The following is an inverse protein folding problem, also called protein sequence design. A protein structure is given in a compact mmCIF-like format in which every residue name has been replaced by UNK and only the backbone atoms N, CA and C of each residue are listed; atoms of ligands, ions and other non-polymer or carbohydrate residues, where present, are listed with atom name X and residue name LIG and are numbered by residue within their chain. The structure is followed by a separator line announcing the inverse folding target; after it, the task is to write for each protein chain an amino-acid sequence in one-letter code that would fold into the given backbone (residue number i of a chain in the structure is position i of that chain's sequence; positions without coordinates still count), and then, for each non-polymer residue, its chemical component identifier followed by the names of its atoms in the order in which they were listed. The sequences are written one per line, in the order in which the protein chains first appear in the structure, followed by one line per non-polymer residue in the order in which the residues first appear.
data_IF_761073901552
#
_entry.id   IF_761073901552
#
_cell.length_a   1.000
_cell.length_b   1.000
_cell.length_c   1.000
_cell.angle_alpha   90.00
_cell.angle_beta   90.00
_cell.angle_gamma   90.00
#
_symmetry.space_group_name_H-M   'P 1'
#
loop_
_entity.id
_entity.type
_entity.pdbx_description
1 polymer ?
#
# COMPACT_ATOMS: atom_id res chain seq x y z
N UNK A 1 -57.17 -40.70 44.29
CA UNK A 1 -57.16 -39.31 43.61
C UNK A 1 -56.37 -37.90 44.35
N UNK A 2 -55.79 -37.57 44.94
CA UNK A 2 -54.88 -36.52 45.34
C UNK A 2 -53.79 -36.44 44.91
N UNK A 3 -53.02 -37.76 44.83
CA UNK A 3 -51.68 -38.11 44.92
C UNK A 3 -51.54 -38.26 43.38
N UNK A 4 -52.01 -38.58 42.29
CA UNK A 4 -51.71 -38.20 41.11
C UNK A 4 -51.54 -37.08 40.41
N UNK A 5 -52.53 -35.90 41.05
CA UNK A 5 -52.55 -34.73 40.88
C UNK A 5 -51.17 -33.86 40.84
N UNK A 6 -50.43 -34.05 42.27
CA UNK A 6 -49.25 -33.64 42.12
C UNK A 6 -48.14 -34.29 41.67
N UNK A 7 -48.37 -35.37 41.21
CA UNK A 7 -47.06 -35.87 40.45
C UNK A 7 -47.20 -35.29 39.28
N UNK A 8 -48.28 -34.93 38.31
CA UNK A 8 -48.81 -34.45 37.17
C UNK A 8 -47.89 -32.75 37.23
N UNK A 9 -48.75 -32.25 38.57
CA UNK A 9 -47.74 -30.55 38.12
C UNK A 9 -46.38 -30.92 38.45
N UNK A 10 -45.60 -31.56 39.45
CA UNK A 10 -44.41 -31.60 39.19
C UNK A 10 -43.38 -31.93 37.94
N UNK A 11 -44.61 -32.83 37.46
CA UNK A 11 -43.96 -33.35 35.51
C UNK A 11 -44.38 -31.80 34.64
N UNK A 12 -45.47 -30.97 34.94
CA UNK A 12 -45.10 -29.92 34.52
C UNK A 12 -44.20 -28.76 34.44
N UNK A 13 -44.09 -28.58 36.15
CA UNK A 13 -43.15 -27.35 36.78
C UNK A 13 -41.86 -28.23 35.81
N UNK A 14 -41.21 -29.15 36.34
CA UNK A 14 -39.67 -30.00 35.57
C UNK A 14 -39.73 -29.42 34.06
N UNK A 15 -40.62 -29.63 33.42
CA UNK A 15 -40.99 -29.32 31.47
C UNK A 15 -40.91 -27.69 31.26
N UNK A 16 -41.34 -27.10 32.18
CA UNK A 16 -41.33 -25.35 32.40
C UNK A 16 -39.85 -25.37 32.39
N UNK A 17 -38.87 -25.55 33.54
CA UNK A 17 -37.82 -25.50 34.22
C UNK A 17 -37.19 -26.03 32.83
N UNK A 18 -37.14 -26.97 32.31
CA UNK A 18 -36.65 -27.61 31.19
C UNK A 18 -36.38 -26.86 29.90
N UNK A 19 -37.33 -26.11 29.33
CA UNK A 19 -37.19 -25.19 28.19
C UNK A 19 -36.97 -23.79 28.54
N UNK A 20 -37.11 -23.44 30.01
CA UNK A 20 -36.19 -22.31 29.81
C UNK A 20 -34.92 -22.52 30.29
N UNK A 21 -34.64 -23.21 30.83
CA UNK A 21 -32.91 -23.54 30.75
C UNK A 21 -32.62 -23.78 29.10
N UNK A 22 -33.22 -24.60 28.15
CA UNK A 22 -33.00 -24.41 26.95
C UNK A 22 -33.05 -23.19 26.21
N UNK A 23 -33.87 -22.41 26.15
CA UNK A 23 -33.98 -21.45 25.68
C UNK A 23 -32.76 -20.54 25.99
N UNK A 24 -32.13 -19.98 27.05
CA UNK A 24 -31.20 -19.26 27.49
C UNK A 24 -29.61 -19.84 26.77
N UNK A 25 -29.51 -20.95 26.74
CA UNK A 25 -28.73 -21.22 26.21
C UNK A 25 -28.71 -21.33 24.81
N UNK A 26 -29.42 -21.63 23.87
CA UNK A 26 -29.89 -21.19 22.22
C UNK A 26 -29.37 -19.33 22.17
N UNK A 27 -29.89 -18.78 23.38
CA UNK A 27 -30.05 -17.35 22.87
C UNK A 27 -28.08 -17.18 23.10
N UNK A 28 -27.55 -17.54 23.89
CA UNK A 28 -26.18 -17.77 23.99
C UNK A 28 -25.10 -17.86 22.94
N UNK A 29 -25.50 -19.45 22.32
CA UNK A 29 -25.18 -19.95 20.80
C UNK A 29 -25.37 -19.12 19.83
N UNK A 30 -26.93 -18.31 19.38
CA UNK A 30 -27.27 -17.48 18.50
C UNK A 30 -26.28 -16.42 18.87
N UNK A 31 -25.91 -15.28 20.16
CA UNK A 31 -25.07 -14.65 19.97
C UNK A 31 -23.58 -14.71 19.60
N UNK A 32 -23.25 -16.16 20.08
CA UNK A 32 -21.91 -16.06 19.99
C UNK A 32 -21.60 -16.07 18.53
N UNK A 33 -22.60 -16.94 17.37
CA UNK A 33 -22.43 -17.13 16.55
C UNK A 33 -22.93 -15.39 15.82
N UNK A 34 -23.18 -14.41 16.33
CA UNK A 34 -23.42 -13.39 15.50
C UNK A 34 -21.97 -12.38 15.89
N UNK A 35 -21.15 -12.85 17.01
CA UNK A 35 -19.71 -11.91 17.23
C UNK A 35 -19.02 -12.22 16.40
N UNK A 36 -18.88 -14.31 16.03
CA UNK A 36 -18.43 -15.04 15.05
C UNK A 36 -18.50 -14.61 13.81
N UNK A 37 -19.35 -13.95 13.32
CA UNK A 37 -20.26 -13.73 12.03
C UNK A 37 -19.34 -12.08 11.88
N UNK A 38 -19.82 -11.30 13.12
CA UNK A 38 -19.29 -9.63 13.24
C UNK A 38 -17.53 -9.83 12.55
N UNK A 39 -17.23 -10.66 13.37
CA UNK A 39 -15.53 -10.83 13.55
C UNK A 39 -15.22 -11.25 12.07
N UNK A 40 -15.62 -12.31 11.02
CA UNK A 40 -14.92 -12.97 10.08
C UNK A 40 -15.18 -11.79 9.13
N UNK A 41 -16.83 -11.00 8.95
CA UNK A 41 -17.04 -9.74 8.48
C UNK A 41 -15.68 -8.98 8.50
N UNK A 42 -15.42 -8.32 9.79
CA UNK A 42 -14.54 -7.34 10.19
C UNK A 42 -12.89 -7.99 9.23
N UNK A 43 -12.51 -9.01 9.89
CA UNK A 43 -11.67 -9.93 9.21
C UNK A 43 -11.41 -9.99 7.64
N UNK A 44 -12.68 -10.25 6.57
CA UNK A 44 -12.47 -10.00 5.16
C UNK A 44 -12.55 -8.65 4.71
N UNK A 45 -12.58 -7.54 5.82
CA UNK A 45 -12.38 -6.38 5.15
C UNK A 45 -11.56 -5.81 5.28
N UNK A 46 -10.48 -6.18 6.35
CA UNK A 46 -9.20 -6.11 6.30
C UNK A 46 -8.09 -6.49 5.38
N UNK A 47 -8.80 -7.70 4.87
CA UNK A 47 -8.27 -8.38 3.81
C UNK A 47 -8.28 -7.68 2.43
N UNK A 48 -9.56 -7.57 2.52
CA UNK A 48 -9.65 -6.89 1.16
C UNK A 48 -8.67 -5.29 0.85
N UNK A 49 -9.11 -4.84 2.06
CA UNK A 49 -7.94 -3.55 2.17
C UNK A 49 -6.52 -3.71 2.11
N UNK A 50 -6.30 -4.62 2.55
CA UNK A 50 -4.80 -5.59 2.46
C UNK A 50 -4.56 -5.89 0.82
N UNK A 51 -5.21 -6.40 -0.01
CA UNK A 51 -5.61 -7.07 -1.19
C UNK A 51 -5.47 -5.88 -2.30
N UNK A 52 -6.25 -4.84 -1.92
CA UNK A 52 -6.14 -3.71 -2.73
C UNK A 52 -4.84 -3.09 -3.03
N UNK A 53 -4.16 -2.69 -1.14
CA UNK A 53 -3.04 -2.06 -1.16
C UNK A 53 -1.93 -2.64 -1.77
N UNK A 54 -1.55 -4.15 -1.87
CA UNK A 54 -0.93 -4.82 -2.57
C UNK A 54 -0.77 -4.74 -3.99
N UNK A 55 -2.14 -4.67 -4.84
CA UNK A 55 -2.40 -4.54 -6.27
C UNK A 55 -2.15 -3.16 -6.38
N UNK A 56 -2.39 -2.10 -5.85
CA UNK A 56 -1.44 -0.81 -6.28
C UNK A 56 0.21 -0.56 -6.37
N UNK A 57 0.67 -1.51 -4.88
CA UNK A 57 1.67 -1.48 -5.21
C UNK A 57 2.61 -2.58 -6.20
N UNK A 58 1.95 -3.90 -6.43
CA UNK A 58 2.32 -4.55 -7.34
C UNK A 58 2.29 -3.91 -9.13
N UNK A 59 1.12 -3.16 -9.12
CA UNK A 59 0.76 -2.09 -10.71
C UNK A 59 1.82 -1.21 -10.78
N UNK A 60 2.03 -0.06 -9.49
CA UNK A 60 3.38 0.92 -9.31
C UNK A 60 4.79 0.37 -10.04
N UNK A 61 4.79 -1.02 -9.39
CA UNK A 61 6.27 -2.10 -10.00
C UNK A 61 6.38 -2.14 -11.29
N UNK A 62 5.43 -2.59 -11.69
CA UNK A 62 5.34 -3.12 -13.09
C UNK A 62 5.30 -1.86 -13.77
N UNK A 63 4.75 -0.57 -14.02
CA UNK A 63 4.86 0.66 -14.29
C UNK A 63 6.33 1.08 -14.43
N UNK A 64 7.12 1.34 -12.84
CA UNK A 64 8.77 1.44 -12.72
C UNK A 64 9.50 0.69 -13.75
N UNK A 65 9.37 -0.95 -14.04
CA UNK A 65 9.69 -1.73 -15.10
C UNK A 65 9.43 -1.48 -16.21
N UNK A 66 8.49 -0.94 -16.39
CA UNK A 66 8.20 -0.51 -17.71
C UNK A 66 8.80 0.70 -18.20
N UNK A 67 8.96 1.97 -17.25
CA UNK A 67 9.55 3.21 -17.86
C UNK A 67 11.07 2.66 -17.74
N UNK A 68 11.40 1.69 -16.90
CA UNK A 68 13.35 1.44 -17.04
C UNK A 68 13.56 0.97 -18.27
N UNK A 69 12.57 0.05 -18.70
CA UNK A 69 12.83 -0.54 -20.29
C UNK A 69 12.87 0.16 -21.44
N UNK A 70 11.88 0.99 -21.61
CA UNK A 70 11.00 2.26 -22.74
C UNK A 70 11.64 2.86 -22.77
N UNK A 71 12.37 4.15 -21.94
CA UNK A 71 12.62 5.42 -21.06
C UNK A 71 14.45 5.36 -20.96
N UNK A 72 14.35 4.91 -19.58
CA UNK A 72 16.01 4.72 -18.63
C UNK A 72 16.90 4.13 -19.49
N UNK A 73 16.65 2.76 -20.09
CA UNK A 73 17.88 1.88 -20.75
C UNK A 73 17.97 2.89 -21.91
N UNK A 74 17.08 3.54 -23.07
CA UNK A 74 17.11 4.02 -24.23
C UNK A 74 18.10 5.72 -24.34
N UNK A 75 17.68 5.81 -23.09
CA UNK A 75 18.38 7.87 -22.26
C UNK A 75 19.71 7.22 -22.48
N UNK A 76 19.90 5.89 -21.67
CA UNK A 76 21.37 5.56 -20.90
C UNK A 76 22.54 5.00 -22.66
N UNK A 77 21.89 5.21 -23.21
CA UNK A 77 22.22 4.37 -24.18
C UNK A 77 22.67 5.74 -26.34
N UNK A 78 21.64 6.75 -25.49
CA UNK A 78 21.41 7.99 -26.08
C UNK A 78 23.53 8.85 -26.49
N UNK A 79 23.34 9.36 -27.22
CA UNK A 79 24.53 9.86 -27.10
C UNK A 79 24.12 12.01 -27.39
N UNK A 80 22.78 12.11 -27.96
CA UNK A 80 22.22 13.33 -28.27
C UNK A 80 21.17 13.77 -26.65
N UNK A 81 21.77 14.76 -25.95
CA UNK A 81 21.56 15.46 -24.74
C UNK A 81 20.42 15.49 -24.61
N UNK A 82 19.34 16.27 -25.67
CA UNK A 82 18.05 16.65 -25.53
C UNK A 82 17.32 15.21 -25.38
N UNK A 83 17.77 14.59 -26.20
CA UNK A 83 17.02 12.76 -25.94
C UNK A 83 16.91 12.27 -24.94
N UNK A 84 18.24 12.56 -24.33
CA UNK A 84 18.65 11.97 -22.99
C UNK A 84 17.06 12.48 -22.04
N UNK A 85 16.91 13.97 -21.31
CA UNK A 85 16.37 14.86 -21.07
C UNK A 85 14.75 14.21 -21.16
N UNK A 86 14.37 14.41 -22.24
CA UNK A 86 13.68 14.19 -22.88
C UNK A 86 12.90 12.30 -22.31
N UNK A 87 13.97 11.33 -22.53
CA UNK A 87 13.72 10.11 -22.40
C UNK A 87 13.74 9.92 -20.56
N UNK A 88 14.07 10.40 -19.94
CA UNK A 88 14.53 10.22 -18.33
C UNK A 88 13.00 10.93 -18.30
N UNK A 89 12.58 12.34 -18.24
CA UNK A 89 11.23 12.97 -18.08
C UNK A 89 9.76 11.89 -18.05
N UNK A 90 9.80 11.42 -19.60
CA UNK A 90 9.03 10.66 -19.72
C UNK A 90 8.95 8.89 -18.84
N UNK A 91 10.21 8.61 -18.96
CA UNK A 91 10.30 7.80 -18.10
C UNK A 91 9.91 8.07 -16.36
N UNK A 92 10.11 9.16 -15.88
CA UNK A 92 9.47 9.78 -14.61
C UNK A 92 8.48 10.07 -14.53
N UNK A 93 7.87 10.64 -15.46
CA UNK A 93 6.03 10.49 -15.48
C UNK A 93 5.49 9.42 -15.22
N UNK A 94 6.28 7.98 -15.53
CA UNK A 94 5.49 6.83 -15.49
C UNK A 94 6.44 6.40 -14.10
N UNK A 95 7.21 6.35 -13.70
CA UNK A 95 7.90 5.87 -12.34
C UNK A 95 8.62 7.34 -11.48
N UNK A 96 7.78 8.07 -10.99
CA UNK A 96 7.81 9.22 -10.07
C UNK A 96 8.74 9.10 -8.70
N UNK A 97 9.55 8.07 -8.24
CA UNK A 97 9.58 7.66 -7.02
C UNK A 97 11.21 6.78 -7.47
N UNK A 98 11.65 7.15 -8.44
CA UNK A 98 13.24 6.81 -8.95
C UNK A 98 14.14 7.50 -8.49
N UNK A 99 15.00 7.30 -7.32
CA UNK A 99 16.09 8.15 -6.83
C UNK A 99 17.47 8.86 -8.44
N UNK A 100 17.62 7.17 -8.85
CA UNK A 100 18.67 7.13 -9.51
C UNK A 100 17.65 7.97 -11.39
N UNK A 101 16.74 7.76 -11.72
CA UNK A 101 16.27 8.27 -12.88
C UNK A 101 16.24 10.12 -12.49
N UNK A 102 16.15 10.51 -11.27
CA UNK A 102 15.98 11.81 -11.04
C UNK A 102 17.39 12.28 -11.09
N UNK A 103 18.34 11.68 -10.60
CA UNK A 103 20.19 12.09 -10.60
C UNK A 103 20.71 11.74 -12.09
N UNK A 104 20.28 11.05 -13.10
CA UNK A 104 21.10 11.16 -13.96
C UNK A 104 20.06 11.93 -14.87
N UNK A 105 18.87 12.88 -14.89
CA UNK A 105 18.21 13.70 -15.38
C UNK A 105 18.62 14.89 -14.77
N UNK A 106 19.10 14.90 -13.71
CA UNK A 106 19.64 16.07 -12.87
C UNK A 106 21.21 16.23 -13.59
N UNK A 107 21.92 15.44 -13.75
CA UNK A 107 23.41 15.19 -14.71
C UNK A 107 23.20 15.60 -16.15
N UNK A 108 22.49 15.24 -16.51
CA UNK A 108 22.14 15.33 -18.07
C UNK A 108 21.63 17.10 -18.65
N UNK A 109 20.79 17.67 -17.34
CA UNK A 109 20.31 19.16 -17.36
C UNK A 109 21.46 20.14 -16.99
N UNK A 110 22.24 19.37 -16.20
CA UNK A 110 24.09 19.93 -15.42
C UNK A 110 24.73 20.16 -16.85
N UNK A 111 25.16 19.46 -17.59
CA UNK A 111 25.57 18.87 -19.09
C UNK A 111 25.00 19.86 -20.18
N UNK A 112 23.89 19.87 -20.01
CA UNK A 112 23.33 20.97 -20.81
C UNK A 112 23.54 22.42 -20.52
N UNK A 113 23.66 23.06 -18.90
CA UNK A 113 23.66 24.16 -18.74
C UNK A 113 22.48 24.28 -18.07
N UNK A 114 21.28 23.92 -17.87
CA UNK A 114 20.23 24.15 -17.22
C UNK A 114 20.18 23.74 -16.04
N UNK A 115 21.39 24.63 -15.17
CA UNK A 115 21.31 24.33 -13.54
C UNK A 115 20.40 24.56 -12.86
N UNK A 116 19.66 25.61 -12.91
CA UNK A 116 18.27 25.48 -12.16
C UNK A 116 17.45 24.25 -11.97
N UNK A 117 17.71 23.68 -13.03
CA UNK A 117 17.28 22.18 -13.35
C UNK A 117 17.03 21.04 -12.50
N UNK A 118 18.45 21.38 -12.85
CA UNK A 118 19.64 20.11 -12.93
C UNK A 118 19.55 20.31 -10.77
N UNK A 119 19.47 21.10 -10.41
CA UNK A 119 19.55 21.82 -8.83
C UNK A 119 18.18 20.83 -7.86
N UNK A 120 17.04 21.13 -8.78
CA UNK A 120 15.27 20.42 -8.57
C UNK A 120 15.42 18.95 -8.26
N UNK A 121 15.99 18.18 -9.95
CA UNK A 121 15.85 16.64 -9.62
C UNK A 121 17.45 16.07 -8.95
N UNK A 122 18.19 16.84 -8.52
CA UNK A 122 19.35 16.41 -7.28
C UNK A 122 18.18 16.80 -5.96
N UNK A 123 18.12 17.50 -5.65
CA UNK A 123 16.77 17.53 -4.31
C UNK A 123 15.89 16.21 -4.81
N UNK A 124 15.40 16.09 -5.90
CA UNK A 124 14.01 14.82 -5.41
C UNK A 124 14.88 14.20 -5.59
N UNK A 125 15.84 13.66 -6.12
CA UNK A 125 17.06 12.19 -5.92
C UNK A 125 17.20 12.05 -4.44
N UNK A 126 17.31 13.61 -3.71
CA UNK A 126 18.18 12.87 -1.99
C UNK A 126 16.62 13.12 -1.47
N UNK A 127 15.74 13.51 -2.02
CA UNK A 127 13.92 13.48 -1.44
C UNK A 127 13.90 12.00 -1.20
N UNK A 128 14.06 11.27 -2.36
CA UNK A 128 13.72 9.73 -2.51
C UNK A 128 14.81 8.73 -1.68
N UNK A 129 15.80 9.32 -1.55
CA UNK A 129 17.23 8.28 -1.00
C UNK A 129 18.21 9.57 -0.35
N UNK A 130 17.71 9.88 1.04
CA UNK A 130 18.67 10.87 1.46
C UNK A 130 20.02 10.46 2.01
N UNK A 131 20.70 9.16 1.51
CA UNK A 131 21.81 8.85 1.80
C UNK A 131 22.41 8.33 0.16
N UNK A 132 21.80 9.18 -1.04
CA UNK A 132 22.73 9.03 -2.05
C UNK A 132 23.61 10.26 -2.41
N UNK A 133 24.79 9.92 -1.96
CA UNK A 133 25.77 10.73 -1.60
C UNK A 133 26.22 11.53 -3.12
N UNK A 134 26.24 10.80 -4.48
CA UNK A 134 26.65 10.75 -5.67
C UNK A 134 25.62 12.29 -6.12
N UNK A 135 24.15 12.00 -5.45
CA UNK A 135 23.13 13.47 -6.16
C UNK A 135 23.66 14.67 -4.47
N UNK A 136 24.11 14.69 -3.57
CA UNK A 136 24.40 15.46 -2.71
C UNK A 136 25.74 16.16 -3.12
N UNK A 137 26.64 15.02 -3.74
CA UNK A 137 27.64 16.25 -4.30
C UNK A 137 27.28 16.53 -5.26
N UNK A 138 26.82 16.40 -6.23
CA UNK A 138 26.16 17.46 -7.44
C UNK A 138 25.79 18.60 -7.18
N UNK A 139 24.89 18.67 -5.89
CA UNK A 139 24.12 19.91 -5.64
C UNK A 139 24.88 20.70 -4.84
N UNK A 140 25.97 20.26 -4.31
CA UNK A 140 26.88 21.10 -3.69
C UNK A 140 27.92 21.57 -4.51
N UNK A 141 27.84 21.03 -5.60
CA UNK A 141 28.99 21.36 -7.06
C UNK A 141 28.32 22.73 -7.47
N UNK A 142 26.74 22.49 -7.72
CA UNK A 142 25.92 23.28 -8.72
C UNK A 142 25.66 24.51 -7.23
N UNK A 143 25.16 24.91 -6.38
CA UNK A 143 25.49 25.73 -5.22
C UNK A 143 26.57 26.37 -4.84
N UNK A 144 27.69 25.31 -5.19
CA UNK A 144 29.15 26.72 -4.90
C UNK A 144 29.63 27.35 -6.31
N UNK A 145 28.63 27.22 -6.91
CA UNK A 145 29.10 27.90 -8.37
C UNK A 145 28.05 28.76 -9.61
N UNK A 146 27.53 29.29 -8.05
CA UNK A 146 26.52 30.59 -8.50
C UNK A 146 27.16 31.87 -8.12
#
# INVERSE_FOLDING_TARGET
MKRDRNRIYLIFICALVWAGCNSEALERQAEQLRQQQAEITRQRKELEALAAGQQVQDQKQQDCVRAFREYFDKAQSSTNRDQVILLYRDGLAICPDDDVAHYELGRALADAGRRAEAEKEFEAALKINPDFGDARRQLDAIRANR
#
